data_IF_711361212986
#
_entry.id   IF_711361212986
#
_cell.length_a   1.000
_cell.length_b   1.000
_cell.length_c   1.000
_cell.angle_alpha   90.00
_cell.angle_beta   90.00
_cell.angle_gamma   90.00
#
_symmetry.space_group_name_H-M   'P 1'
#
loop_
_entity.id
_entity.type
_entity.pdbx_description
1 polymer ?
#
# COMPACT_ATOMS: atom_id res chain seq x y z
N UNK A 1 1.44 30.03 21.32
CA UNK A 1 1.38 29.75 19.43
C UNK A 1 0.69 29.35 18.97
N UNK A 2 -0.53 29.43 18.82
CA UNK A 2 -1.44 28.86 18.36
C UNK A 2 -1.12 27.99 17.00
N UNK A 3 -1.15 26.37 17.21
CA UNK A 3 -0.81 25.73 16.03
C UNK A 3 -2.43 25.58 15.14
N UNK A 4 -2.55 27.12 14.17
CA UNK A 4 -3.71 26.32 13.13
C UNK A 4 -3.66 25.02 12.37
N UNK A 5 -5.16 24.36 12.70
CA UNK A 5 -5.02 23.33 12.00
C UNK A 5 -4.64 23.46 10.77
N UNK A 6 -3.76 22.95 9.86
CA UNK A 6 -3.43 22.79 8.04
C UNK A 6 -5.52 22.61 7.32
N UNK A 7 -5.46 23.65 7.05
CA UNK A 7 -6.71 23.89 5.49
C UNK A 7 -6.25 23.26 4.67
N UNK A 8 -6.94 21.94 4.29
CA UNK A 8 -7.00 21.02 3.41
C UNK A 8 -8.14 21.40 2.39
N UNK A 9 -7.65 21.72 0.99
CA UNK A 9 -8.47 21.88 -0.03
C UNK A 9 -8.46 20.82 -1.01
N UNK A 10 -9.20 20.13 -1.21
CA UNK A 10 -9.67 18.57 -1.98
C UNK A 10 -10.61 19.46 -2.99
N UNK A 11 -9.93 19.19 -4.40
CA UNK A 11 -10.66 18.98 -5.58
C UNK A 11 -10.80 17.77 -6.75
N UNK A 12 -12.05 17.55 -7.37
CA UNK A 12 -12.23 16.07 -7.79
C UNK A 12 -12.65 17.22 -9.67
N UNK A 13 -11.74 16.36 -10.50
CA UNK A 13 -11.56 16.68 -11.92
C UNK A 13 -12.24 15.11 -12.70
N UNK A 14 -12.76 15.18 -13.17
CA UNK A 14 -14.07 14.10 -14.12
C UNK A 14 -13.04 14.05 -15.43
N UNK A 15 -12.68 12.60 -14.93
CA UNK A 15 -11.67 12.20 -16.34
C UNK A 15 -12.50 11.43 -17.13
N UNK A 16 -11.98 10.87 -18.53
CA UNK A 16 -12.74 10.24 -19.03
C UNK A 16 -13.12 8.68 -18.74
N UNK A 17 -14.36 8.24 -19.01
CA UNK A 17 -14.80 6.56 -18.95
C UNK A 17 -14.69 5.95 -17.34
N UNK A 18 -15.24 7.21 -16.74
CA UNK A 18 -15.83 7.20 -15.36
C UNK A 18 -13.96 7.01 -14.22
N UNK A 19 -13.36 7.76 -14.63
CA UNK A 19 -12.41 8.26 -13.29
C UNK A 19 -12.29 9.57 -13.06
N UNK A 20 -11.83 9.72 -12.40
CA UNK A 20 -11.62 11.47 -11.57
C UNK A 20 -10.14 11.42 -11.18
N UNK A 21 -9.81 12.77 -11.44
CA UNK A 21 -8.29 13.04 -10.74
C UNK A 21 -8.84 13.75 -9.70
N UNK A 22 -8.27 13.83 -8.34
CA UNK A 22 -7.98 14.26 -7.07
C UNK A 22 -6.93 14.93 -6.86
N UNK A 23 -7.52 15.85 -6.20
CA UNK A 23 -5.72 16.85 -6.65
C UNK A 23 -5.67 17.89 -4.95
N UNK A 24 -5.28 18.56 -4.07
CA UNK A 24 -5.29 18.72 -3.34
C UNK A 24 -4.29 19.95 -2.87
N UNK A 25 -4.61 20.68 -2.05
CA UNK A 25 -3.57 21.85 -1.69
C UNK A 25 -3.84 22.22 -0.18
N UNK A 26 -2.47 22.38 0.55
CA UNK A 26 -2.43 22.71 2.08
C UNK A 26 -2.01 23.70 2.35
N UNK A 27 -2.70 24.24 3.54
CA UNK A 27 -2.33 26.07 4.17
C UNK A 27 -2.08 25.47 5.62
N UNK A 28 -0.20 26.19 5.73
CA UNK A 28 0.36 27.12 4.75
C UNK A 28 1.24 25.44 3.74
N UNK A 29 1.92 26.16 2.61
CA UNK A 29 2.05 25.78 1.94
C UNK A 29 3.77 25.39 1.63
N UNK A 30 4.51 25.19 3.27
CA UNK A 30 5.57 25.78 3.56
C UNK A 30 7.01 24.66 3.63
N UNK A 31 6.61 23.73 3.44
CA UNK A 31 7.05 22.61 3.01
C UNK A 31 6.92 21.90 1.82
N UNK A 32 6.02 21.23 0.68
CA UNK A 32 5.11 20.43 -0.03
C UNK A 32 5.98 20.05 -1.06
N UNK A 33 7.08 20.65 -1.58
CA UNK A 33 7.23 19.85 -3.16
C UNK A 33 8.27 18.32 -2.81
N UNK A 34 9.14 17.91 -1.55
CA UNK A 34 9.59 16.84 -1.58
C UNK A 34 8.63 15.94 -1.29
N UNK A 35 7.51 16.17 -0.77
CA UNK A 35 6.90 15.19 0.14
C UNK A 35 5.10 14.86 -0.41
N UNK A 36 4.91 15.40 -2.04
CA UNK A 36 3.67 14.96 -2.55
C UNK A 36 3.96 13.81 -3.44
N UNK A 37 4.57 13.37 -3.65
CA UNK A 37 4.86 11.46 -4.10
C UNK A 37 4.38 10.78 -2.93
N UNK A 38 5.24 11.13 -1.72
CA UNK A 38 4.46 10.59 -0.72
C UNK A 38 3.38 10.18 -0.01
N UNK A 39 3.10 11.67 0.10
CA UNK A 39 1.44 12.28 0.02
C UNK A 39 0.55 11.40 -0.74
N UNK A 40 0.55 11.43 -2.08
CA UNK A 40 -0.28 10.97 -3.20
C UNK A 40 -0.24 9.30 -3.03
N UNK A 41 0.44 8.90 -2.40
CA UNK A 41 0.51 7.12 -2.08
C UNK A 41 0.30 7.08 -1.01
N UNK A 42 0.03 7.54 -0.04
CA UNK A 42 -0.83 7.45 1.14
C UNK A 42 -2.53 7.70 0.67
N UNK A 43 -2.60 8.91 0.00
CA UNK A 43 -3.96 9.43 -0.44
C UNK A 43 -4.24 8.36 -1.30
N UNK A 44 -3.34 7.26 -2.43
CA UNK A 44 -4.20 6.19 -2.71
C UNK A 44 -4.51 5.64 -2.34
N UNK A 45 -3.59 4.78 -1.05
CA UNK A 45 -4.07 3.75 -0.53
C UNK A 45 -4.82 3.53 -0.22
N UNK A 46 -5.36 5.38 0.76
CA UNK A 46 -6.69 5.45 1.39
C UNK A 46 -7.52 5.54 0.60
N UNK A 47 -7.90 6.14 -0.40
CA UNK A 47 -9.14 5.94 -1.24
C UNK A 47 -9.43 4.80 -1.86
N UNK A 48 -8.13 3.82 -2.30
CA UNK A 48 -8.16 2.84 -2.75
C UNK A 48 -9.36 1.89 -1.72
N UNK A 49 -9.47 2.09 -0.59
CA UNK A 49 -10.51 1.07 0.59
C UNK A 49 -11.79 1.74 0.83
N UNK A 50 -11.98 3.07 -0.20
CA UNK A 50 -13.04 3.53 0.61
C UNK A 50 -14.46 2.60 -0.61
N UNK A 51 -15.41 2.48 -0.76
CA UNK A 51 -16.34 2.01 -1.55
C UNK A 51 -16.44 1.91 -2.60
N UNK A 52 -16.95 1.51 -3.57
CA UNK A 52 -16.84 1.88 -5.05
C UNK A 52 -16.20 2.26 -5.39
N UNK A 53 -14.67 2.16 -4.93
CA UNK A 53 -13.24 2.54 -5.35
C UNK A 53 -12.82 1.61 -6.15
N UNK A 54 -12.73 1.13 -7.02
CA UNK A 54 -12.18 0.10 -7.78
C UNK A 54 -10.70 -0.08 -8.49
N UNK A 55 -10.17 0.75 -8.55
CA UNK A 55 -8.44 1.15 -8.86
C UNK A 55 -8.50 3.24 -8.22
N UNK A 56 -7.01 2.60 -7.97
CA UNK A 56 -6.28 4.51 -7.03
C UNK A 56 -5.06 4.35 -7.18
N UNK A 57 -4.91 4.92 -8.16
CA UNK A 57 -2.89 5.46 -8.89
C UNK A 57 -2.69 6.80 -8.54
N UNK A 58 -1.88 6.60 -7.82
CA UNK A 58 -0.83 7.99 -6.98
C UNK A 58 0.04 8.07 -8.41
N UNK A 59 0.06 9.19 -9.03
CA UNK A 59 0.18 10.39 -10.45
C UNK A 59 1.00 11.77 -9.65
N UNK A 60 2.00 12.27 -10.48
CA UNK A 60 2.52 13.56 -10.19
C UNK A 60 1.62 14.35 -10.17
N UNK A 61 0.51 14.66 -10.35
CA UNK A 61 -0.69 15.65 -10.42
C UNK A 61 -1.02 15.46 -9.16
N UNK A 62 -1.49 14.68 -8.86
CA UNK A 62 -2.91 14.21 -7.56
C UNK A 62 -3.11 12.34 -7.52
N UNK A 63 -4.16 12.30 -7.30
CA UNK A 63 -4.55 10.27 -7.44
C UNK A 63 -5.56 10.48 -8.47
N UNK A 64 -4.92 9.83 -9.40
CA UNK A 64 -6.40 9.28 -10.46
C UNK A 64 -7.46 7.95 -9.91
N UNK A 65 -8.47 8.19 -9.90
CA UNK A 65 -9.27 6.82 -9.68
C UNK A 65 -10.32 6.24 -10.41
N UNK A 66 -10.89 4.99 -10.30
CA UNK A 66 -11.62 4.33 -11.43
C UNK A 66 -12.61 4.26 -9.95
N UNK A 67 -13.97 4.85 -10.20
CA UNK A 67 -15.00 4.89 -9.12
C UNK A 67 -16.15 4.67 -9.71
N UNK A 68 -17.42 3.55 -8.99
CA UNK A 68 -18.42 4.06 -9.17
C UNK A 68 -19.30 4.71 -8.11
N UNK A 69 -19.58 5.56 -9.32
CA UNK A 69 -20.83 7.27 -8.84
C UNK A 69 -21.79 6.35 -7.34
N UNK A 70 -22.33 5.23 -7.76
CA UNK A 70 -24.08 4.55 -7.29
C UNK A 70 -22.98 4.36 -6.25
N UNK A 71 -21.52 4.26 -5.72
CA UNK A 71 -21.30 3.18 -4.04
C UNK A 71 -20.70 4.21 -3.44
N UNK A 72 -19.80 5.39 -4.14
CA UNK A 72 -19.53 6.86 -3.41
C UNK A 72 -19.84 7.79 -4.12
N UNK A 73 -19.11 8.92 -2.59
CA UNK A 73 -19.47 10.29 -3.79
C UNK A 73 -18.34 10.98 -3.39
N UNK A 74 -18.35 11.84 -4.19
CA UNK A 74 -17.37 13.16 -3.98
C UNK A 74 -16.76 13.28 -2.79
N UNK A 75 -18.10 13.84 -2.61
CA UNK A 75 -17.63 13.80 -1.21
C UNK A 75 -17.37 12.99 0.10
N UNK A 76 -17.29 12.13 -0.21
CA UNK A 76 -17.03 10.85 0.75
C UNK A 76 -15.42 10.43 0.26
N UNK A 77 -15.00 10.77 -1.02
CA UNK A 77 -13.41 10.69 -1.71
C UNK A 77 -12.94 11.77 -1.14
N UNK A 78 -13.48 13.10 -1.24
CA UNK A 78 -12.49 14.14 -0.71
C UNK A 78 -12.00 14.14 0.87
N UNK A 79 -13.23 13.50 1.91
CA UNK A 79 -13.09 12.76 2.91
C UNK A 79 -12.04 12.18 3.84
N UNK A 80 -11.91 11.30 2.61
CA UNK A 80 -10.70 9.72 2.63
C UNK A 80 -9.17 10.66 1.92
N UNK A 81 -9.63 11.47 1.43
CA UNK A 81 -8.01 12.53 1.40
C UNK A 81 -7.85 13.39 2.16
N UNK A 82 -8.81 13.93 2.52
CA UNK A 82 -8.22 14.72 4.03
C UNK A 82 -7.84 13.63 5.12
N UNK A 83 -8.65 13.02 5.50
CA UNK A 83 -8.55 11.48 6.36
C UNK A 83 -7.04 11.37 6.21
N UNK A 84 -6.23 10.65 5.10
CA UNK A 84 -4.89 10.70 5.00
C UNK A 84 -3.97 11.59 4.82
N UNK A 85 -4.37 12.65 4.62
CA UNK A 85 -3.57 13.56 4.72
C UNK A 85 -3.27 14.14 6.13
N UNK A 86 -4.26 14.27 7.23
CA UNK A 86 -4.34 14.36 8.30
C UNK A 86 -3.48 13.18 9.17
N UNK A 87 -2.97 12.36 8.43
CA UNK A 87 -2.03 11.31 9.39
C UNK A 87 -0.48 12.00 9.38
N UNK A 88 0.08 12.07 10.63
CA UNK A 88 0.89 12.91 10.96
C UNK A 88 1.84 11.54 11.02
N UNK A 89 1.14 9.87 11.32
CA UNK A 89 2.29 9.15 11.58
C UNK A 89 3.45 8.88 10.00
N UNK A 90 4.39 8.33 10.05
CA UNK A 90 5.17 8.13 8.76
C UNK A 90 4.40 6.14 8.42
N UNK A 91 5.01 6.05 7.06
CA UNK A 91 4.07 4.56 6.87
C UNK A 91 5.14 3.35 7.86
N UNK A 92 6.12 3.52 8.63
CA UNK A 92 6.67 2.50 9.16
C UNK A 92 5.70 2.66 10.89
N UNK A 93 5.37 3.78 11.33
CA UNK A 93 4.77 3.65 12.77
C UNK A 93 3.54 3.40 12.56
N UNK A 94 2.94 3.84 11.30
CA UNK A 94 1.87 2.92 11.23
C UNK A 94 1.60 1.77 10.70
N UNK A 95 2.91 1.02 9.72
CA UNK A 95 2.61 -0.53 10.08
C UNK A 95 2.96 -1.44 11.36
N UNK A 96 3.83 -0.56 12.14
CA UNK A 96 3.86 -0.98 13.09
C UNK A 96 3.23 -1.58 14.31
N UNK A 97 2.19 0.01 14.79
CA UNK A 97 0.44 0.03 15.35
C UNK A 97 -0.01 -1.34 14.13
N UNK A 98 -0.05 -1.19 12.80
CA UNK A 98 -1.05 -2.74 12.36
C UNK A 98 -0.27 -3.87 12.69
N UNK A 99 0.76 -3.82 13.04
CA UNK A 99 1.25 -5.24 13.25
C UNK A 99 1.26 -5.92 14.97
N UNK A 100 1.16 -4.63 15.70
CA UNK A 100 0.64 -4.73 17.32
C UNK A 100 -0.77 -5.16 17.28
N UNK A 101 -1.55 -4.80 16.04
CA UNK A 101 -3.14 -4.88 16.38
C UNK A 101 -3.99 -6.36 15.43
N UNK A 102 -2.30 -7.02 14.68
CA UNK A 102 -2.50 -8.18 14.42
C UNK A 102 -3.00 -9.48 15.35
N UNK A 103 -3.54 -9.77 16.38
CA UNK A 103 -3.97 -10.70 17.36
C UNK A 103 -5.31 -10.05 17.37
N UNK A 104 -5.63 -8.94 17.80
CA UNK A 104 -6.78 -8.35 17.92
C UNK A 104 -8.27 -8.79 16.25
N UNK A 105 -6.96 -8.39 15.13
CA UNK A 105 -7.96 -8.75 14.31
C UNK A 105 -8.33 -10.68 14.26
N UNK A 106 -7.25 -11.34 14.36
CA UNK A 106 -7.01 -12.31 14.48
C UNK A 106 -8.33 -12.95 15.17
N UNK A 107 -8.72 -13.12 16.50
CA UNK A 107 -9.65 -13.20 17.36
C UNK A 107 -11.03 -12.64 17.24
N UNK A 108 -10.86 -11.42 16.72
CA UNK A 108 -12.13 -10.91 15.51
C UNK A 108 -12.80 -11.59 14.28
N UNK A 109 -11.81 -12.31 13.26
CA UNK A 109 -11.92 -12.69 12.44
C UNK A 109 -12.58 -14.74 13.19
N UNK A 110 -11.79 -14.71 14.62
CA UNK A 110 -12.41 -16.10 15.06
C UNK A 110 -13.52 -16.08 15.42
N UNK A 111 -14.11 -14.75 16.48
CA UNK A 111 -15.20 -15.06 17.01
C UNK A 111 -16.56 -14.76 15.97
N UNK A 112 -16.06 -14.33 14.70
CA UNK A 112 -16.87 -14.28 13.83
C UNK A 112 -17.36 -15.30 13.08
N UNK A 113 -15.88 -16.12 13.00
CA UNK A 113 -16.20 -17.33 12.08
C UNK A 113 -17.01 -18.56 13.34
N UNK A 114 -17.65 -18.22 14.62
CA UNK A 114 -18.24 -19.28 15.47
C UNK A 114 -19.53 -18.37 15.39
N UNK A 115 -19.45 -16.97 15.62
CA UNK A 115 -21.37 -17.08 15.28
C UNK A 115 -21.83 -17.35 14.03
N UNK A 116 -23.18 -18.00 14.42
CA UNK A 116 -24.30 -18.42 13.42
C UNK A 116 -24.68 -17.21 13.06
N UNK A 117 -25.16 -16.07 13.28
CA UNK A 117 -25.63 -14.38 12.43
C UNK A 117 -24.67 -14.20 11.66
N UNK A 118 -23.63 -14.69 11.17
CA UNK A 118 -22.43 -13.88 10.51
C UNK A 118 -22.21 -14.91 9.03
N UNK A 119 -22.81 -16.20 9.15
CA UNK A 119 -22.59 -17.18 8.63
C UNK A 119 -23.33 -16.79 7.20
N UNK A 120 -22.67 -16.79 5.68
CA UNK A 120 -20.93 -17.16 5.71
C UNK A 120 -20.43 -16.90 5.82
N UNK A 121 -19.13 -16.58 6.63
CA UNK A 121 -18.01 -15.72 5.97
C UNK A 121 -16.81 -16.09 5.13
N UNK A 122 -16.85 -15.35 4.36
CA UNK A 122 -15.94 -15.52 2.92
C UNK A 122 -14.81 -16.81 3.24
N UNK A 123 -14.37 -17.76 2.30
CA UNK A 123 -13.80 -18.69 2.51
C UNK A 123 -12.24 -18.44 2.94
N UNK A 124 -11.69 -17.29 2.24
CA UNK A 124 -10.03 -16.94 2.51
C UNK A 124 -10.39 -16.57 3.83
N UNK A 125 -10.72 -16.09 5.21
CA UNK A 125 -10.81 -16.34 6.50
C UNK A 125 -11.18 -17.44 7.13
N UNK A 126 -11.90 -17.92 6.69
CA UNK A 126 -12.01 -19.41 7.03
C UNK A 126 -10.50 -20.51 6.82
N UNK A 127 -10.27 -20.10 5.63
CA UNK A 127 -8.91 -20.77 5.16
C UNK A 127 -7.72 -20.12 6.40
N UNK A 128 -7.76 -18.91 6.50
CA UNK A 128 -6.50 -18.26 7.49
C UNK A 128 -7.21 -18.72 9.15
N UNK A 129 -8.07 -19.08 9.07
CA UNK A 129 -8.79 -20.04 11.07
C UNK A 129 -8.28 -21.17 10.38
N UNK A 130 -8.37 -22.11 9.80
CA UNK A 130 -8.39 -23.55 9.49
C UNK A 130 -6.95 -23.85 8.97
N UNK A 131 -5.80 -22.91 8.63
CA UNK A 131 -4.76 -23.17 8.86
C UNK A 131 -3.97 -22.95 9.93
N UNK A 132 -3.72 -24.09 10.70
CA UNK A 132 -2.21 -23.85 11.32
C UNK A 132 -1.71 -22.94 10.77
N UNK A 133 -0.75 -22.31 12.02
CA UNK A 133 0.62 -21.41 11.16
C UNK A 133 1.84 -22.51 10.50
N UNK A 134 1.63 -23.24 10.04
CA UNK A 134 2.12 -23.91 8.89
C UNK A 134 2.55 -22.64 8.20
N UNK A 135 3.51 -22.49 8.15
CA UNK A 135 5.16 -21.47 7.49
C UNK A 135 3.96 -20.86 6.57
N UNK A 136 4.07 -19.18 7.11
CA UNK A 136 3.95 -18.10 5.72
C UNK A 136 5.37 -18.44 5.06
N UNK A 137 4.85 -18.98 3.48
CA UNK A 137 5.40 -18.75 2.61
C UNK A 137 6.91 -17.78 2.70
N UNK A 138 7.65 -18.17 2.86
CA UNK A 138 8.13 -16.74 2.77
C UNK A 138 8.47 -15.87 1.50
N UNK A 139 7.78 -14.95 1.68
CA UNK A 139 8.17 -14.10 0.91
C UNK A 139 9.03 -13.50 1.03
N UNK A 140 10.41 -13.81 0.31
CA UNK A 140 11.64 -13.59 0.84
C UNK A 140 11.37 -11.80 0.81
N UNK A 141 12.28 -11.93 2.21
CA UNK A 141 13.04 -10.85 2.94
C UNK A 141 13.57 -9.67 2.37
N UNK A 142 12.64 -8.67 2.19
CA UNK A 142 13.31 -7.27 1.18
C UNK A 142 14.22 -6.89 2.09
N UNK A 143 16.08 -7.09 1.94
CA UNK A 143 16.47 -6.36 3.32
C UNK A 143 16.66 -4.68 3.92
N UNK A 144 16.50 -5.04 4.88
CA UNK A 144 15.08 -3.73 5.51
C UNK A 144 13.94 -3.47 5.83
N UNK A 145 13.28 -4.52 5.28
CA UNK A 145 11.97 -4.14 5.74
C UNK A 145 11.49 -5.85 6.12
N UNK A 146 11.98 -6.27 7.46
CA UNK A 146 11.53 -7.79 7.85
C UNK A 146 9.62 -7.75 8.32
N UNK A 147 8.76 -6.61 8.41
CA UNK A 147 7.60 -6.28 8.23
C UNK A 147 6.70 -6.98 7.32
N UNK A 148 6.46 -6.85 6.36
CA UNK A 148 6.29 -7.43 4.85
C UNK A 148 5.13 -8.55 4.82
N UNK A 149 5.97 -9.77 5.48
CA UNK A 149 5.36 -10.93 5.25
C UNK A 149 4.01 -11.05 6.13
N UNK A 150 4.22 -10.33 7.61
CA UNK A 150 3.42 -10.35 8.65
C UNK A 150 1.98 -9.49 7.68
N UNK A 151 2.25 -8.10 6.90
CA UNK A 151 1.77 -7.39 6.53
C UNK A 151 0.96 -8.11 5.30
N UNK A 152 1.27 -8.95 4.54
CA UNK A 152 1.03 -9.55 3.26
C UNK A 152 -0.37 -10.74 3.64
N UNK A 153 0.06 -11.66 4.71
CA UNK A 153 -0.61 -12.83 5.78
C UNK A 153 -1.85 -12.34 6.00
N UNK A 154 -1.88 -11.14 6.91
CA UNK A 154 -3.23 -10.46 7.74
C UNK A 154 -3.85 -9.42 6.55
N UNK A 155 -3.30 -8.93 5.00
CA UNK A 155 -4.20 -8.59 4.27
C UNK A 155 -5.34 -8.91 3.71
N UNK A 156 -5.84 -10.20 3.53
CA UNK A 156 -6.90 -10.90 3.11
C UNK A 156 -7.84 -10.73 4.40
N UNK A 157 -7.29 -11.09 5.75
CA UNK A 157 -8.23 -11.03 6.86
C UNK A 157 -8.92 -9.24 7.17
N UNK A 158 -7.82 -8.23 6.73
CA UNK A 158 -8.81 -7.32 6.51
C UNK A 158 -9.51 -6.81 5.85
N UNK A 159 -9.29 -6.91 4.20
CA UNK A 159 -10.12 -6.78 3.52
C UNK A 159 -11.55 -7.66 3.58
N UNK A 160 -12.05 -9.10 4.11
CA UNK A 160 -12.68 -9.58 4.61
C UNK A 160 -13.28 -8.99 6.15
N UNK A 161 -12.76 -8.47 6.75
CA UNK A 161 -13.45 -7.46 7.97
C UNK A 161 -14.11 -5.91 7.93
N UNK A 162 -13.08 -5.49 6.98
CA UNK A 162 -13.77 -3.95 5.95
C UNK A 162 -14.77 -4.41 5.65
N UNK A 163 -15.23 -5.51 4.76
CA UNK A 163 -16.46 -6.07 3.93
C UNK A 163 -17.24 -6.36 4.80
N UNK A 164 -17.37 -7.48 5.81
CA UNK A 164 -18.24 -7.77 6.54
C UNK A 164 -18.66 -6.38 7.24
N UNK A 165 -17.65 -5.80 8.07
CA UNK A 165 -18.13 -4.20 8.55
C UNK A 165 -18.99 -3.78 8.31
N UNK A 166 -19.30 -3.81 7.14
CA UNK A 166 -20.14 -2.75 5.58
C UNK A 166 -21.70 -3.27 5.45
N UNK A 167 -21.35 -4.81 5.39
CA UNK A 167 -22.81 -5.79 5.27
C UNK A 167 -23.61 -6.16 6.10
N UNK A 168 -22.85 -6.35 7.21
CA UNK A 168 -23.63 -7.11 8.55
C UNK A 168 -24.67 -5.92 9.11
N UNK A 169 -25.59 -6.54 9.84
CA UNK A 169 -26.06 -5.52 10.75
C UNK A 169 -25.33 -4.98 11.50
N UNK A 170 -25.67 -3.03 11.66
CA UNK A 170 -25.12 -2.56 12.73
C UNK A 170 -24.81 -3.04 13.85
N UNK A 171 -25.83 -3.69 14.47
CA UNK A 171 -25.95 -3.85 15.73
C UNK A 171 -24.89 -5.44 16.01
N UNK A 172 -24.96 -6.63 15.45
CA UNK A 172 -23.70 -7.36 15.39
C UNK A 172 -22.13 -6.43 15.04
N UNK A 173 -22.22 -5.98 14.11
CA UNK A 173 -20.89 -4.96 14.03
C UNK A 173 -20.20 -4.29 14.98
N UNK A 174 -21.23 -3.39 15.67
CA UNK A 174 -21.22 -2.84 16.96
C UNK A 174 -20.86 -3.64 18.20
N UNK A 175 -21.00 -4.44 18.15
CA UNK A 175 -21.05 -5.74 19.56
C UNK A 175 -19.51 -6.47 19.20
N UNK A 176 -19.40 -7.20 18.02
CA UNK A 176 -18.39 -7.44 18.12
C UNK A 176 -17.10 -6.55 18.04
N UNK A 177 -17.21 -5.45 16.96
CA UNK A 177 -16.06 -4.64 17.09
C UNK A 177 -15.61 -3.63 18.43
N UNK A 178 -16.91 -3.75 19.35
CA UNK A 178 -16.82 -3.19 20.41
C UNK A 178 -16.16 -4.01 21.55
N UNK A 179 -16.59 -5.49 21.48
CA UNK A 179 -15.80 -6.61 22.32
C UNK A 179 -14.05 -6.42 21.49
N UNK A 180 -13.66 -6.48 20.62
CA UNK A 180 -12.16 -6.67 19.99
C UNK A 180 -11.64 -5.17 20.37
N UNK A 181 -12.61 -4.11 21.32
CA UNK A 181 -11.68 -2.95 20.97
C UNK A 181 -11.35 -2.59 19.55
N UNK A 182 -12.02 -2.51 19.02
CA UNK A 182 -11.70 -2.26 17.10
C UNK A 182 -12.65 -1.02 16.74
N UNK A 183 -12.10 -0.37 15.99
CA UNK A 183 -13.85 0.41 15.01
C UNK A 183 -13.22 0.30 13.33
N UNK A 184 -14.27 0.09 12.73
CA UNK A 184 -14.49 0.43 11.47
C UNK A 184 -13.39 1.16 10.69
N UNK A 185 -13.61 2.78 11.01
CA UNK A 185 -12.43 3.32 10.64
C UNK A 185 -10.79 3.13 10.50
N UNK A 186 -10.75 2.43 11.96
CA UNK A 186 -9.50 1.49 12.60
C UNK A 186 -8.84 0.70 11.64
N UNK A 187 -10.04 -0.63 10.80
CA UNK A 187 -9.83 -1.57 10.05
C UNK A 187 -9.58 -1.28 8.05
N UNK A 188 -10.15 -0.05 8.20
CA UNK A 188 -9.98 0.51 6.92
C UNK A 188 -8.95 1.31 6.84
N UNK A 189 -7.99 2.23 7.73
CA UNK A 189 -6.59 2.89 7.88
C UNK A 189 -6.12 1.64 8.30
N UNK A 190 -5.96 0.54 8.58
CA UNK A 190 -4.81 -0.75 9.00
C UNK A 190 -4.86 -1.43 7.10
N UNK A 191 -6.37 -1.29 6.63
CA UNK A 191 -6.34 -2.23 5.32
C UNK A 191 -5.08 -0.75 4.42
N UNK A 192 -5.80 0.05 4.59
CA UNK A 192 -5.09 1.06 3.53
C UNK A 192 -3.59 1.30 3.58
N UNK A 193 -2.98 1.07 5.00
CA UNK A 193 -1.70 1.17 5.35
C UNK A 193 -0.92 -0.53 4.83
N UNK A 194 -1.73 -1.43 5.09
CA UNK A 194 -1.45 -2.29 4.36
C UNK A 194 -1.14 -3.02 2.74
N UNK A 195 -2.10 -2.12 2.26
CA UNK A 195 -2.20 -2.11 1.21
C UNK A 195 -0.49 -0.67 0.30
N UNK A 196 -0.70 -0.12 0.92
CA UNK A 196 0.49 0.79 0.91
C UNK A 196 1.84 0.07 1.45
N UNK A 197 1.85 -0.21 2.25
CA UNK A 197 3.03 -0.87 2.68
C UNK A 197 3.39 -2.09 1.64
N UNK A 198 2.71 -2.82 0.84
CA UNK A 198 2.84 -3.68 0.05
C UNK A 198 3.09 -3.06 -1.21
N UNK A 199 2.55 -2.12 -1.60
CA UNK A 199 3.17 -1.22 -2.70
C UNK A 199 4.35 -0.59 -2.77
N UNK A 200 4.74 -0.13 -1.55
CA UNK A 200 6.19 0.38 -1.32
C UNK A 200 7.32 -0.68 -1.19
N UNK A 201 7.03 -1.92 -1.14
CA UNK A 201 7.12 -2.90 -0.61
C UNK A 201 8.10 -3.37 -2.50
N UNK A 202 7.04 -3.32 -3.25
CA UNK A 202 7.09 -4.06 -4.64
C UNK A 202 7.34 -2.82 -4.91
N UNK A 203 7.82 -1.75 -5.07
CA UNK A 203 8.49 -0.65 -5.83
C UNK A 203 9.96 -0.81 -5.69
N UNK A 204 10.02 -0.75 -4.03
CA UNK A 204 11.67 -0.89 -3.79
C UNK A 204 12.31 -2.25 -3.84
N UNK A 205 12.00 -3.23 -4.53
CA UNK A 205 12.02 -4.03 -5.00
C UNK A 205 12.62 -4.19 -6.53
N UNK A 206 11.30 -3.30 -7.48
CA UNK A 206 11.46 -3.30 -8.87
C UNK A 206 12.96 -1.96 -8.87
N UNK A 207 12.97 -0.78 -7.90
CA UNK A 207 14.47 0.03 -8.36
C UNK A 207 14.89 -0.67 -8.59
N UNK A 208 15.34 -1.63 -7.20
CA UNK A 208 16.73 -2.46 -6.72
C UNK A 208 17.22 -3.59 -7.79
N UNK A 209 16.00 -4.08 -8.26
CA UNK A 209 16.79 -4.88 -9.64
C UNK A 209 16.91 -4.11 -10.92
N UNK A 210 16.00 -3.14 -11.08
CA UNK A 210 16.73 -2.42 -12.01
C UNK A 210 18.30 -1.73 -11.63
N UNK A 211 18.54 -1.51 -10.27
CA UNK A 211 20.03 -0.95 -10.20
C UNK A 211 20.55 -2.14 -10.48
N UNK A 212 20.40 -3.00 -10.05
CA UNK A 212 21.29 -4.96 -9.99
C UNK A 212 21.69 -4.34 -11.67
N UNK A 213 20.38 -4.74 -12.62
CA UNK A 213 20.29 -4.69 -14.01
C UNK A 213 21.24 -3.97 -14.69
N UNK A 214 21.40 -2.77 -14.24
CA UNK A 214 21.87 -1.66 -14.61
C UNK A 214 23.40 -1.81 -14.23
N UNK A 215 23.71 -2.28 -13.47
CA UNK A 215 25.56 -2.65 -12.17
C UNK A 215 25.61 -3.80 -13.92
N UNK A 216 24.72 -4.66 -13.75
CA UNK A 216 25.04 -6.02 -14.51
C UNK A 216 25.70 -6.08 -15.82
N UNK A 217 24.38 -5.21 -16.42
CA UNK A 217 24.81 -4.33 -17.96
C UNK A 217 26.69 -3.82 -18.30
N UNK A 218 26.67 -2.72 -16.89
CA UNK A 218 27.96 -1.88 -17.27
C UNK A 218 29.04 -2.86 -17.44
N UNK A 219 28.86 -4.03 -16.40
CA UNK A 219 30.29 -5.19 -16.11
C UNK A 219 30.46 -5.62 -17.11
N UNK A 220 29.31 -6.14 -17.88
CA UNK A 220 29.02 -6.68 -19.03
C UNK A 220 29.81 -5.88 -20.42
N UNK A 221 29.55 -4.72 -20.32
CA UNK A 221 29.93 -4.02 -21.52
C UNK A 221 31.87 -3.36 -20.82
N UNK A 222 32.49 -2.91 -19.67
CA UNK A 222 33.45 -3.29 -19.39
C UNK A 222 33.84 -4.52 -19.78
N UNK A 223 33.56 -5.86 -19.83
CA UNK A 223 34.23 -7.01 -19.89
C UNK A 223 34.46 -6.93 -21.56
N UNK A 224 33.07 -7.04 -22.51
CA UNK A 224 33.52 -6.42 -23.56
C UNK A 224 34.53 -5.85 -24.55
N UNK A 225 34.65 -4.64 -23.92
CA UNK A 225 36.21 -3.84 -24.12
C UNK A 225 36.73 -4.26 -23.78
N UNK A 226 37.41 -4.95 -22.47
CA UNK A 226 38.96 -5.34 -22.39
C UNK A 226 38.89 -6.55 -23.07
N UNK A 227 38.11 -7.68 -23.57
CA UNK A 227 38.34 -8.84 -24.16
C UNK A 227 38.28 -8.16 -25.78
N UNK A 228 37.72 -6.90 -26.17
CA UNK A 228 38.42 -6.55 -27.51
C UNK A 228 39.61 -5.90 -27.73
N UNK A 229 40.15 -4.69 -26.60
CA UNK A 229 41.63 -4.49 -26.40
C UNK A 229 42.79 -5.54 -26.29
N UNK A 230 42.32 -6.84 -25.50
CA UNK A 230 43.31 -7.75 -25.38
C UNK A 230 43.20 -8.65 -27.05
N UNK A 231 42.25 -8.30 -27.90
CA UNK A 231 42.13 -9.14 -29.40
C UNK A 231 43.46 -8.40 -29.72
N UNK A 232 43.01 -6.72 -29.60
CA UNK A 232 43.71 -6.28 -30.45
C UNK A 232 45.25 -6.40 -30.03
N UNK A 233 45.83 -6.32 -29.37
CA UNK A 233 47.34 -6.40 -28.62
C UNK A 233 47.87 -7.71 -29.11
N UNK A 234 46.98 -8.64 -29.37
CA UNK A 234 47.69 -10.09 -29.83
C UNK A 234 47.76 -9.82 -31.45
N UNK A 235 46.98 -9.52 -31.62
CA UNK A 235 46.90 -9.58 -33.55
C UNK A 235 48.02 -8.22 -33.78
N UNK A 236 48.35 -7.60 -33.22
CA UNK A 236 48.97 -6.40 -33.98
C UNK A 236 50.55 -7.39 -34.00
N UNK A 237 50.76 -6.97 -35.38
CA UNK A 237 52.12 -7.41 -36.07
C UNK A 237 53.42 -7.34 -34.99
N UNK A 238 53.83 -8.12 -35.35
CA UNK A 238 55.25 -7.92 -34.28
C UNK A 238 56.06 -6.71 -35.03
N UNK A 239 56.36 -6.01 -34.43
CA UNK A 239 57.65 -5.11 -35.61
C UNK A 239 58.77 -5.58 -35.78
N UNK A 240 59.00 -5.41 -37.55
CA UNK A 240 60.16 -6.01 -37.74
C UNK A 240 61.06 -5.21 -36.74
N UNK A 241 61.86 -6.69 -36.06
CA UNK A 241 63.49 -6.30 -35.62
C UNK A 241 64.57 -6.02 -36.57
N UNK A 242 64.44 -4.89 -36.85
CA UNK A 242 65.54 -4.13 -37.53
C UNK A 242 67.00 -4.35 -36.96
#
# INVERSE_FOLDING_TARGET
>A
MESGTPTIRVWAQDEEQGSLLLTWTQEPATQMAQNRVIEARTVAAMVSVTPGVSEAEATPEGVRIHWDPNLATKQELAAAVRDALSQTDDLRTRANSLIRRIPSYLSLAHALALDERVSPMPEAARQVTQRRPATMAPLRMVPGFPLVSNIVGILPVLGTLSHWSREASPEVVAEHLGTAGLSRGQIDRDLATARESIDFARRFASDKATVAAARAASALARARLATRDWVNQKTAPGEPEG
#
